data_IF_554360391374
#
_entry.id   IF_554360391374
#
_cell.length_a   1.000
_cell.length_b   1.000
_cell.length_c   1.000
_cell.angle_alpha   90.00
_cell.angle_beta   90.00
_cell.angle_gamma   90.00
#
_symmetry.space_group_name_H-M   'P 1'
#
loop_
_entity.id
_entity.type
_entity.pdbx_description
1 polymer ?
#
# COMPACT_ATOMS: atom_id res chain seq x y z
N UNK A 1 -3.95 -10.35 -19.40
CA UNK A 1 -2.59 -9.72 -18.14
C UNK A 1 -2.98 -7.95 -18.29
N UNK A 2 -2.31 -7.38 -19.40
CA UNK A 2 -2.65 -6.26 -19.86
C UNK A 2 -3.30 -5.38 -19.28
N UNK A 3 -5.10 -5.75 -19.65
CA UNK A 3 -5.95 -4.93 -19.36
C UNK A 3 -6.46 -5.07 -17.46
N UNK A 4 -5.99 -6.16 -16.69
CA UNK A 4 -6.08 -5.85 -15.01
C UNK A 4 -4.94 -5.27 -14.54
N UNK A 5 -3.81 -5.18 -15.27
CA UNK A 5 -2.34 -4.56 -14.62
C UNK A 5 -2.94 -2.71 -15.04
N UNK A 6 -3.12 -2.62 -16.04
CA UNK A 6 -4.20 -1.36 -16.31
C UNK A 6 -5.10 -0.76 -15.50
N UNK A 7 -6.27 -1.49 -15.29
CA UNK A 7 -7.61 -1.78 -14.42
C UNK A 7 -6.94 -0.64 -12.87
N UNK A 8 -6.08 -1.50 -12.33
CA UNK A 8 -5.21 -2.11 -11.11
C UNK A 8 -4.26 -0.37 -10.96
N UNK A 9 -3.88 -0.62 -11.82
CA UNK A 9 -3.05 0.89 -11.93
C UNK A 9 -4.20 2.43 -11.74
N UNK A 10 -5.42 2.35 -12.74
CA UNK A 10 -6.02 3.18 -12.81
C UNK A 10 -7.43 3.37 -11.78
N UNK A 11 -7.40 2.24 -11.20
CA UNK A 11 -8.52 2.56 -9.93
C UNK A 11 -7.53 3.06 -8.13
N UNK A 12 -6.15 2.15 -8.17
CA UNK A 12 -5.19 3.65 -7.50
C UNK A 12 -4.85 4.15 -7.49
N UNK A 13 -4.71 5.31 -8.89
CA UNK A 13 -4.83 6.60 -8.85
C UNK A 13 -5.80 7.45 -8.64
N UNK A 14 -6.97 7.04 -8.95
CA UNK A 14 -8.15 7.26 -8.35
C UNK A 14 -8.47 7.47 -6.93
N UNK A 15 -7.50 6.86 -6.37
CA UNK A 15 -8.12 6.87 -5.06
C UNK A 15 -6.93 8.28 -3.81
N UNK A 16 -7.92 8.93 -3.23
CA UNK A 16 -7.00 9.88 -2.32
C UNK A 16 -5.91 9.43 -1.86
N UNK A 17 -4.39 10.01 -1.77
CA UNK A 17 -3.36 9.63 -1.12
C UNK A 17 -2.52 8.02 -1.65
N UNK A 18 -2.96 7.67 -3.03
CA UNK A 18 -2.13 6.75 -3.73
C UNK A 18 -2.03 7.07 -4.83
N UNK A 19 -1.03 6.47 -5.09
CA UNK A 19 -0.22 6.45 -6.47
C UNK A 19 0.83 5.20 -6.43
N UNK A 20 0.06 4.76 -8.01
CA UNK A 20 1.06 3.23 -8.16
C UNK A 20 1.41 3.69 -9.70
N UNK A 21 2.73 2.79 -9.85
CA UNK A 21 3.14 3.13 -10.72
C UNK A 21 2.61 2.34 -11.92
N UNK A 22 3.05 2.52 -13.29
CA UNK A 22 2.66 1.46 -14.44
C UNK A 22 3.18 0.18 -13.84
N UNK A 23 1.79 -1.16 -14.46
CA UNK A 23 2.46 -2.20 -14.27
C UNK A 23 3.41 -3.22 -15.36
N UNK A 24 4.58 -2.88 -15.12
CA UNK A 24 5.34 -3.28 -16.77
C UNK A 24 5.25 -4.77 -16.92
N UNK A 25 5.51 -5.38 -15.97
CA UNK A 25 5.29 -6.77 -16.05
C UNK A 25 5.10 -7.86 -14.45
N UNK A 26 4.87 -8.70 -14.66
CA UNK A 26 4.54 -9.74 -13.52
C UNK A 26 3.27 -9.69 -13.00
N UNK A 27 2.57 -10.31 -11.64
CA UNK A 27 1.09 -10.21 -11.73
C UNK A 27 1.07 -9.37 -9.87
N UNK A 28 1.80 -8.19 -9.56
CA UNK A 28 1.89 -7.49 -8.55
C UNK A 28 1.97 -5.98 -8.86
N UNK A 29 1.35 -5.18 -7.95
CA UNK A 29 1.06 -4.05 -8.14
C UNK A 29 1.92 -3.73 -6.94
N UNK A 30 3.05 -2.38 -6.59
CA UNK A 30 3.32 -1.71 -5.85
C UNK A 30 3.34 -0.52 -5.60
N UNK A 31 1.64 0.36 -5.01
CA UNK A 31 1.31 1.55 -4.86
C UNK A 31 1.91 2.22 -3.42
N UNK A 32 2.06 3.31 -3.64
CA UNK A 32 2.71 4.20 -2.65
C UNK A 32 1.30 4.49 -1.80
N UNK A 33 1.73 4.75 -0.24
CA UNK A 33 0.52 5.35 0.53
C UNK A 33 1.23 6.61 0.78
N UNK A 34 0.26 7.67 1.49
CA UNK A 34 0.39 8.87 1.71
C UNK A 34 -0.41 9.03 2.91
N UNK A 35 -0.11 8.29 4.05
CA UNK A 35 -0.11 8.43 5.48
C UNK A 35 -0.25 9.70 6.11
N UNK A 36 -1.21 10.27 6.97
CA UNK A 36 -1.34 11.39 7.98
C UNK A 36 -0.50 10.94 9.09
N UNK A 37 0.17 12.27 9.52
CA UNK A 37 1.20 12.74 10.16
C UNK A 37 0.70 11.48 11.81
N UNK A 38 -0.72 11.79 11.86
CA UNK A 38 -1.51 11.15 12.96
C UNK A 38 -1.43 9.49 12.76
N UNK A 39 -1.94 9.24 11.63
CA UNK A 39 -1.58 7.83 11.45
C UNK A 39 0.16 7.30 11.55
N UNK A 40 0.95 7.88 11.44
CA UNK A 40 2.35 7.29 11.15
C UNK A 40 2.31 7.63 12.85
N UNK A 41 2.09 8.09 13.44
CA UNK A 41 2.50 8.06 15.17
C UNK A 41 1.49 7.09 15.58
N UNK A 42 0.32 6.73 15.37
CA UNK A 42 -0.73 5.81 16.19
C UNK A 42 0.07 4.42 15.23
N UNK A 43 0.57 4.33 14.74
CA UNK A 43 1.67 3.25 14.32
C UNK A 43 2.62 2.95 15.32
N UNK A 44 3.53 4.14 15.34
CA UNK A 44 4.52 3.97 16.44
C UNK A 44 4.53 3.87 17.86
N UNK A 45 2.97 4.39 18.02
CA UNK A 45 3.05 4.01 19.47
C UNK A 45 1.86 2.81 19.75
N UNK A 46 2.40 2.09 18.96
CA UNK A 46 1.86 0.49 18.67
C UNK A 46 3.19 -0.27 18.55
N UNK A 47 4.00 0.27 18.31
CA UNK A 47 5.44 -0.46 18.07
C UNK A 47 5.55 -1.36 16.43
N UNK A 48 4.82 -0.43 15.73
CA UNK A 48 4.74 -1.12 14.45
C UNK A 48 5.06 -0.06 13.18
N UNK A 49 5.19 -0.48 11.91
CA UNK A 49 5.77 -0.05 11.20
C UNK A 49 4.16 1.09 10.10
N UNK A 50 4.32 1.75 9.83
CA UNK A 50 2.95 2.38 9.68
C UNK A 50 2.26 1.59 8.20
N UNK A 51 2.99 1.19 7.20
CA UNK A 51 2.27 0.09 6.24
C UNK A 51 2.11 -0.97 6.85
N UNK A 52 2.38 -1.61 7.65
CA UNK A 52 2.17 -2.43 8.42
C UNK A 52 0.65 -2.20 9.30
N UNK A 53 0.46 -1.34 10.06
CA UNK A 53 -0.39 -1.04 10.35
C UNK A 53 -1.89 -0.39 9.30
N UNK A 54 -1.34 -0.15 8.58
CA UNK A 54 -2.14 0.19 7.68
C UNK A 54 -2.80 -1.40 6.82
N UNK A 55 -1.62 -2.12 6.53
CA UNK A 55 -2.77 -3.36 6.38
C UNK A 55 -3.20 -4.09 7.15
N UNK A 56 -3.40 -3.57 8.41
CA UNK A 56 -3.88 -4.46 9.75
C UNK A 56 -5.27 -3.97 9.45
N UNK A 57 -5.17 -2.69 9.31
CA UNK A 57 -6.78 -2.08 9.43
C UNK A 57 -7.35 -2.57 7.97
N UNK A 58 -6.93 -2.32 7.18
CA UNK A 58 -7.35 -3.03 5.86
C UNK A 58 -8.10 -4.15 6.23
N UNK A 59 -7.26 -5.11 6.16
CA UNK A 59 -7.71 -6.51 6.62
C UNK A 59 -8.69 -6.25 7.63
N UNK A 60 -8.80 -5.87 8.78
CA UNK A 60 -10.01 -5.80 9.87
C UNK A 60 -11.24 -5.27 9.50
N UNK A 61 -11.08 -4.41 8.51
CA UNK A 61 -12.06 -3.32 7.90
C UNK A 61 -12.82 -4.25 7.03
N UNK A 62 -12.73 -4.43 5.90
CA UNK A 62 -12.64 -4.88 4.41
C UNK A 62 -12.60 -5.91 3.91
N UNK A 63 -11.55 -7.11 4.96
CA UNK A 63 -11.46 -8.78 4.80
C UNK A 63 -10.13 -8.53 3.55
N UNK A 64 -9.51 -7.54 3.33
CA UNK A 64 -8.42 -7.43 2.23
C UNK A 64 -6.81 -7.62 2.70
N UNK A 65 -6.39 -8.82 2.25
CA UNK A 65 -5.02 -9.03 2.78
C UNK A 65 -4.15 -8.30 2.04
N UNK A 66 -3.00 -7.59 2.66
CA UNK A 66 -2.11 -7.00 2.24
C UNK A 66 -0.60 -7.41 2.34
N UNK A 67 0.49 -7.68 1.25
CA UNK A 67 1.67 -7.26 2.01
C UNK A 67 2.43 -6.06 2.15
N UNK A 68 2.86 -5.82 3.14
CA UNK A 68 3.07 -4.50 3.33
C UNK A 68 4.71 -4.22 3.29
N UNK A 69 5.26 -3.25 2.83
CA UNK A 69 5.93 -2.41 2.02
C UNK A 69 7.77 -2.77 2.81
N UNK A 70 7.26 -2.63 3.91
CA UNK A 70 8.65 -2.86 4.89
C UNK A 70 9.37 -4.44 5.17
N UNK A 71 8.36 -5.24 4.49
CA UNK A 71 9.06 -6.44 4.20
C UNK A 71 9.87 -6.85 2.97
N UNK A 72 9.82 -5.71 2.03
CA UNK A 72 10.87 -5.78 1.23
C UNK A 72 11.97 -4.62 0.47
N UNK A 73 12.03 -3.75 1.23
CA UNK A 73 12.72 -2.71 1.88
C UNK A 73 12.12 -1.44 0.66
N UNK A 74 11.96 -0.42 2.13
CA UNK A 74 11.29 0.89 1.14
C UNK A 74 11.95 2.14 1.49
N UNK A 75 11.84 2.98 0.43
CA UNK A 75 12.92 4.05 0.92
C UNK A 75 12.53 4.90 2.58
N UNK A 76 13.31 5.24 3.24
CA UNK A 76 12.70 5.91 4.35
C UNK A 76 11.97 7.32 4.11
N UNK A 77 10.33 6.86 5.19
CA UNK A 77 9.66 8.56 4.96
C UNK A 77 8.29 7.96 3.74
N UNK A 78 8.83 6.82 3.19
CA UNK A 78 7.55 6.24 2.26
C UNK A 78 7.02 4.78 2.88
N UNK A 79 6.04 4.80 2.26
CA UNK A 79 5.27 3.34 2.72
C UNK A 79 4.09 2.81 2.01
N UNK A 80 4.46 1.57 1.52
CA UNK A 80 3.76 0.96 0.33
C UNK A 80 3.39 -0.61 0.80
N UNK A 81 2.29 -1.37 0.01
CA UNK A 81 1.70 -2.51 -0.08
C UNK A 81 1.95 -2.98 -1.66
N UNK A 82 2.04 -4.78 -1.41
CA UNK A 82 2.03 -5.13 -1.85
C UNK A 82 0.69 -5.86 -2.53
N UNK A 83 -0.12 -5.73 -3.78
CA UNK A 83 -1.62 -6.25 -4.15
C UNK A 83 -1.03 -7.04 -5.58
N UNK A 84 -2.16 -7.84 -5.59
CA UNK A 84 -2.48 -9.58 -6.76
C UNK A 84 -3.08 -9.07 -7.71
#
# INVERSE_FOLDING_TARGET
MKVRARLVQEAYGALEGISCRPIQGAMYAMPKIELPRKAVEAAQARNMQPDFFYGMQLLEKTGICTVPGSGFGQREGTWHFRSW
#
